data_IF_553985356803
#
_entry.id   IF_553985356803
#
_cell.length_a   1.000
_cell.length_b   1.000
_cell.length_c   1.000
_cell.angle_alpha   90.00
_cell.angle_beta   90.00
_cell.angle_gamma   90.00
#
_symmetry.space_group_name_H-M   'P 1'
#
loop_
_entity.id
_entity.type
_entity.pdbx_description
1 polymer ?
#
# COMPACT_ATOMS: atom_id res chain seq x y z
N UNK A 1 -36.20 56.65 10.58
CA UNK A 1 -36.99 55.30 9.39
C UNK A 1 -35.79 55.46 8.10
N UNK A 2 -35.16 56.54 7.79
CA UNK A 2 -34.49 56.52 6.21
C UNK A 2 -33.20 55.19 6.15
N UNK A 3 -32.91 55.38 7.54
CA UNK A 3 -31.41 54.34 7.88
C UNK A 3 -31.74 53.45 8.36
N UNK A 4 -32.25 52.79 8.46
CA UNK A 4 -32.84 51.29 8.71
C UNK A 4 -33.00 50.74 7.52
N UNK A 5 -33.86 51.14 6.72
CA UNK A 5 -34.07 50.69 5.34
C UNK A 5 -32.81 50.76 4.24
N UNK A 6 -31.81 51.69 4.18
CA UNK A 6 -30.58 51.55 3.58
C UNK A 6 -29.90 50.30 4.07
N UNK A 7 -29.71 50.06 5.40
CA UNK A 7 -29.20 49.27 6.48
C UNK A 7 -29.21 47.25 5.83
N UNK A 8 -30.24 47.61 5.66
CA UNK A 8 -31.22 46.26 5.65
C UNK A 8 -31.12 45.61 4.24
N UNK A 9 -31.65 46.79 3.11
CA UNK A 9 -31.02 46.97 1.55
C UNK A 9 -29.47 46.60 1.42
N UNK A 10 -28.71 46.86 1.76
CA UNK A 10 -27.41 46.31 2.17
C UNK A 10 -27.07 45.32 2.65
N UNK A 11 -27.85 45.00 3.85
CA UNK A 11 -27.27 43.48 3.89
C UNK A 11 -27.81 42.04 2.77
N UNK A 12 -28.76 42.78 2.58
CA UNK A 12 -29.62 41.69 1.37
C UNK A 12 -29.26 41.67 0.28
N UNK A 13 -28.06 42.49 -0.51
CA UNK A 13 -27.26 42.92 -1.60
C UNK A 13 -25.97 41.56 -1.17
N UNK A 14 -25.26 41.92 0.03
CA UNK A 14 -24.45 40.97 0.55
C UNK A 14 -24.44 39.50 1.02
N UNK A 15 -26.06 39.29 1.10
CA UNK A 15 -26.47 37.65 0.99
C UNK A 15 -26.59 37.00 0.01
N UNK A 16 -27.22 38.06 -1.22
CA UNK A 16 -27.47 37.49 -3.10
C UNK A 16 -26.13 37.46 -2.94
N UNK A 17 -24.83 38.57 -3.40
CA UNK A 17 -23.88 37.87 -3.31
C UNK A 17 -23.08 36.94 -3.22
N UNK A 18 -23.03 36.46 -1.61
CA UNK A 18 -22.36 35.73 -1.12
C UNK A 18 -23.06 34.13 -1.84
N UNK A 19 -24.15 34.20 -1.66
CA UNK A 19 -25.07 32.79 -2.63
C UNK A 19 -25.00 32.89 -3.46
N UNK A 20 -24.41 33.47 -4.70
CA UNK A 20 -24.16 33.52 -6.01
C UNK A 20 -22.61 33.08 -5.76
N UNK A 21 -21.37 33.37 -5.04
CA UNK A 21 -20.08 32.91 -4.73
C UNK A 21 -20.22 31.77 -4.57
N UNK A 22 -21.05 31.54 -3.13
CA UNK A 22 -21.17 29.83 -3.25
C UNK A 22 -21.79 28.70 -4.17
N UNK A 23 -23.03 29.93 -4.71
CA UNK A 23 -23.38 28.56 -6.33
C UNK A 23 -22.37 28.10 -7.19
N UNK A 24 -21.57 29.40 -7.25
CA UNK A 24 -20.45 29.83 -8.18
C UNK A 24 -19.29 28.15 -8.08
N UNK A 25 -18.69 28.53 -6.48
CA UNK A 25 -18.00 27.35 -6.12
C UNK A 25 -18.83 26.03 -5.66
N UNK A 26 -19.75 25.78 -5.48
CA UNK A 26 -20.69 24.69 -5.80
C UNK A 26 -20.26 24.03 -6.90
N UNK A 27 -21.00 24.77 -8.14
CA UNK A 27 -20.50 24.20 -9.76
C UNK A 27 -19.36 23.71 -10.16
N UNK A 28 -18.37 24.60 -9.87
CA UNK A 28 -16.93 24.28 -10.32
C UNK A 28 -16.29 22.76 -9.42
N UNK A 29 -16.64 22.85 -7.77
CA UNK A 29 -16.55 21.51 -7.67
C UNK A 29 -17.06 20.61 -8.37
N UNK A 30 -18.64 20.87 -8.50
CA UNK A 30 -19.39 19.66 -9.26
C UNK A 30 -18.84 19.16 -10.62
N UNK A 31 -18.17 20.07 -11.33
CA UNK A 31 -17.61 20.08 -12.48
C UNK A 31 -16.02 19.69 -12.28
N UNK A 32 -15.31 19.48 -11.42
CA UNK A 32 -14.17 19.11 -11.45
C UNK A 32 -14.28 17.78 -10.71
N UNK A 33 -15.29 17.16 -10.15
CA UNK A 33 -15.62 15.88 -9.57
C UNK A 33 -15.97 15.03 -11.14
N UNK A 34 -16.70 15.62 -11.48
CA UNK A 34 -16.94 14.83 -13.32
C UNK A 34 -16.45 14.97 -13.66
N UNK A 35 -15.21 15.86 -14.16
CA UNK A 35 -13.95 15.69 -15.05
C UNK A 35 -13.25 14.86 -14.36
N UNK A 36 -12.92 14.40 -12.57
CA UNK A 36 -11.89 13.38 -11.88
C UNK A 36 -12.90 12.30 -12.69
N UNK A 37 -14.00 11.81 -12.17
CA UNK A 37 -14.91 10.65 -12.55
C UNK A 37 -14.87 10.00 -14.03
N UNK A 38 -14.82 10.94 -15.14
CA UNK A 38 -14.97 10.74 -16.33
C UNK A 38 -13.49 10.13 -16.85
N UNK A 39 -12.37 11.15 -16.25
CA UNK A 39 -11.33 11.10 -16.76
C UNK A 39 -10.10 9.91 -16.61
N UNK A 40 -10.99 9.46 -15.42
CA UNK A 40 -10.12 7.88 -14.16
C UNK A 40 -11.20 7.05 -14.83
N UNK A 41 -11.99 6.64 -15.60
CA UNK A 41 -12.69 6.18 -15.86
C UNK A 41 -11.62 5.31 -16.89
N UNK A 42 -11.67 3.81 -16.59
CA UNK A 42 -11.38 2.61 -17.80
C UNK A 42 -11.81 3.60 -19.11
N UNK A 43 -10.56 3.18 -20.04
CA UNK A 43 -11.10 3.43 -21.97
C UNK A 43 -11.07 2.60 -22.55
N UNK A 44 -10.59 1.09 -22.40
CA UNK A 44 -10.74 0.19 -23.05
C UNK A 44 -11.45 -1.39 -22.29
N UNK A 45 -11.41 -2.31 -23.16
CA UNK A 45 -11.36 -3.85 -22.17
C UNK A 45 -10.69 -4.08 -21.80
N UNK A 46 -9.14 -3.76 -21.66
CA UNK A 46 -8.12 -4.17 -21.11
C UNK A 46 -7.57 -3.65 -19.48
N UNK A 47 -8.46 -2.29 -19.65
CA UNK A 47 -8.44 -1.35 -18.24
C UNK A 47 -9.56 -2.56 -17.69
N UNK A 48 -10.42 -3.20 -18.10
CA UNK A 48 -11.56 -3.74 -17.28
C UNK A 48 -10.83 -4.66 -15.81
N UNK A 49 -9.71 -5.25 -15.83
CA UNK A 49 -8.92 -5.60 -14.72
C UNK A 49 -8.49 -4.82 -13.66
N UNK A 50 -8.50 -3.21 -13.95
CA UNK A 50 -8.38 -2.37 -12.96
C UNK A 50 -9.97 -2.11 -12.05
N UNK A 51 -9.40 -2.53 -10.73
CA UNK A 51 -10.20 -2.30 -9.47
C UNK A 51 -10.28 -1.04 -8.93
N UNK A 52 -11.28 -0.36 -9.70
CA UNK A 52 -11.55 0.99 -8.34
C UNK A 52 -12.00 0.51 -7.56
N UNK A 53 -12.05 1.71 -6.13
CA UNK A 53 -12.52 1.21 -5.33
C UNK A 53 -13.89 1.48 -4.99
N UNK A 54 -14.18 0.53 -4.15
CA UNK A 54 -15.73 0.42 -3.92
C UNK A 54 -16.80 1.81 -4.55
N UNK A 55 -17.96 1.28 -4.90
CA UNK A 55 -19.16 1.89 -5.56
C UNK A 55 -18.56 2.93 -6.89
N UNK A 56 -17.54 2.31 -7.03
CA UNK A 56 -17.24 3.32 -8.82
C UNK A 56 -16.44 2.10 -9.08
N UNK A 57 -16.55 0.70 -9.00
CA UNK A 57 -16.56 -0.26 -9.81
C UNK A 57 -17.74 -1.12 -9.95
N UNK A 58 -17.92 -1.65 -10.88
CA UNK A 58 -19.36 -2.46 -11.31
C UNK A 58 -19.58 -3.42 -10.38
N UNK A 59 -20.35 -4.20 -9.83
CA UNK A 59 -20.57 -4.93 -8.93
C UNK A 59 -19.74 -6.38 -9.49
N UNK A 60 -19.45 -6.47 -10.74
CA UNK A 60 -18.37 -7.60 -11.08
C UNK A 60 -17.40 -8.03 -11.12
N UNK A 61 -16.51 -6.65 -10.16
CA UNK A 61 -15.14 -6.92 -10.04
C UNK A 61 -14.98 -7.10 -8.35
N UNK A 62 -15.98 -6.97 -7.61
CA UNK A 62 -15.67 -6.91 -6.23
C UNK A 62 -16.74 -8.19 -5.74
N UNK A 63 -16.19 -9.42 -5.47
CA UNK A 63 -17.05 -10.65 -4.97
C UNK A 63 -17.18 -10.80 -3.43
N UNK A 64 -16.96 -9.97 -2.82
CA UNK A 64 -16.44 -10.18 -1.18
C UNK A 64 -16.86 -8.73 -0.62
N UNK A 65 -17.62 -8.39 0.32
CA UNK A 65 -18.18 -7.30 1.11
C UNK A 65 -18.10 -7.91 2.85
N UNK A 66 -17.07 -7.25 3.42
CA UNK A 66 -17.39 -7.38 5.16
C UNK A 66 -18.49 -7.31 5.38
N UNK A 67 -19.24 -7.50 6.52
CA UNK A 67 -20.27 -7.23 7.47
C UNK A 67 -19.67 -5.96 8.58
N UNK A 68 -18.68 -5.61 8.49
CA UNK A 68 -17.77 -4.62 9.68
C UNK A 68 -17.54 -3.28 8.57
N UNK A 69 -17.52 -3.27 7.17
CA UNK A 69 -17.63 -2.61 6.40
C UNK A 69 -19.34 -2.44 5.64
N UNK A 70 -20.10 -2.29 6.22
CA UNK A 70 -21.84 -2.56 5.68
C UNK A 70 -21.99 -0.91 5.68
N UNK A 71 -22.33 -0.56 4.93
CA UNK A 71 -22.69 0.94 4.55
C UNK A 71 -21.56 2.18 4.55
N UNK A 72 -20.54 1.52 4.91
CA UNK A 72 -19.43 2.56 4.80
C UNK A 72 -19.22 3.21 3.47
N UNK A 73 -19.44 2.29 2.09
CA UNK A 73 -19.17 3.03 1.49
C UNK A 73 -20.46 4.05 0.98
N UNK A 74 -21.46 4.56 1.53
CA UNK A 74 -22.55 5.28 1.44
C UNK A 74 -22.37 6.58 2.07
N UNK A 75 -20.88 6.89 3.06
CA UNK A 75 -20.67 8.04 3.61
C UNK A 75 -20.12 8.70 2.25
N UNK A 76 -20.61 9.83 2.53
CA UNK A 76 -20.29 11.26 1.54
C UNK A 76 -18.85 11.35 1.76
N UNK A 77 -17.45 11.50 2.91
CA UNK A 77 -16.60 11.46 2.81
C UNK A 77 -15.62 10.23 2.48
N UNK A 78 -15.92 9.01 2.32
CA UNK A 78 -15.61 8.04 1.96
C UNK A 78 -15.32 8.29 0.30
N UNK A 79 -16.73 8.18 -0.37
CA UNK A 79 -16.88 8.37 -1.76
C UNK A 79 -16.29 9.30 -2.09
N UNK A 80 -15.69 10.54 -1.61
CA UNK A 80 -14.72 11.51 -1.99
C UNK A 80 -13.57 11.24 -2.36
N UNK A 81 -12.80 10.43 -0.65
CA UNK A 81 -11.53 9.44 -0.36
C UNK A 81 -11.52 8.78 -1.89
N UNK A 82 -12.36 7.55 -2.29
CA UNK A 82 -12.58 6.66 -3.84
C UNK A 82 -12.46 7.73 -4.49
N UNK A 83 -12.85 8.18 -4.90
CA UNK A 83 -12.65 9.86 -5.98
C UNK A 83 -11.84 10.19 -6.19
N UNK A 84 -10.64 10.63 -4.70
CA UNK A 84 -9.36 11.13 -5.15
C UNK A 84 -8.31 9.70 -5.22
N UNK A 85 -8.49 8.84 -4.71
CA UNK A 85 -7.95 7.57 -5.30
C UNK A 85 -7.84 6.93 -6.57
N UNK A 86 -9.09 6.93 -7.39
CA UNK A 86 -9.61 7.15 -8.67
C UNK A 86 -8.30 8.13 -9.70
N UNK A 87 -8.32 9.14 -9.00
CA UNK A 87 -7.75 10.31 -9.84
C UNK A 87 -6.45 9.73 -9.79
N UNK A 88 -5.43 9.22 -8.50
CA UNK A 88 -4.16 8.75 -8.14
C UNK A 88 -3.91 7.70 -9.16
N UNK A 89 -4.79 6.26 -9.02
CA UNK A 89 -4.97 5.38 -10.03
C UNK A 89 -4.19 5.29 -11.38
N UNK A 90 -5.44 6.49 -11.96
CA UNK A 90 -5.60 6.86 -13.22
C UNK A 90 -4.11 7.34 -13.50
N UNK A 91 -3.30 8.49 -12.56
CA UNK A 91 -1.69 9.16 -12.52
C UNK A 91 -0.71 8.05 -12.64
N UNK A 92 -0.72 7.07 -11.64
CA UNK A 92 -0.16 6.14 -11.69
C UNK A 92 0.09 5.04 -12.35
N UNK A 93 -0.83 4.82 -13.75
CA UNK A 93 -1.47 3.74 -14.53
C UNK A 93 -0.49 4.99 -15.80
N UNK A 94 -0.46 6.14 -15.87
CA UNK A 94 0.27 6.82 -16.83
C UNK A 94 1.60 6.91 -16.62
N UNK A 95 2.25 6.83 -15.26
CA UNK A 95 3.39 6.60 -15.19
C UNK A 95 4.26 5.64 -15.30
N UNK A 96 3.38 4.37 -15.15
CA UNK A 96 3.55 2.82 -15.43
C UNK A 96 4.02 2.66 -16.74
N UNK A 97 2.68 3.32 -17.63
CA UNK A 97 2.52 2.65 -18.96
C UNK A 97 3.96 3.72 -19.71
N UNK A 98 4.72 4.83 -19.11
CA UNK A 98 5.83 5.33 -19.87
C UNK A 98 6.94 5.12 -19.76
N UNK A 99 7.07 3.84 -19.02
CA UNK A 99 8.82 3.32 -18.93
C UNK A 99 8.13 1.43 -19.51
N UNK A 100 9.58 1.01 -19.28
CA UNK A 100 9.56 -0.03 -20.27
C UNK A 100 10.56 -1.51 -19.05
N UNK A 101 9.92 -2.12 -18.83
CA UNK A 101 10.27 -3.38 -17.98
C UNK A 101 11.00 -4.13 -18.59
N UNK A 102 12.31 -4.81 -18.19
CA UNK A 102 12.88 -5.75 -18.63
C UNK A 102 12.19 -6.88 -19.20
N UNK A 103 12.52 -7.10 -20.43
CA UNK A 103 12.29 -8.50 -21.14
C UNK A 103 12.46 -10.05 -20.57
N UNK A 104 13.68 -9.86 -19.93
CA UNK A 104 14.67 -11.11 -19.55
C UNK A 104 13.77 -11.70 -18.29
N UNK A 105 12.84 -11.37 -17.69
CA UNK A 105 12.22 -11.51 -16.84
C UNK A 105 10.87 -12.60 -17.12
N UNK A 106 11.19 -13.90 -16.46
CA UNK A 106 9.62 -14.86 -16.30
C UNK A 106 8.46 -14.13 -15.17
N UNK A 107 7.21 -13.84 -15.68
CA UNK A 107 6.15 -13.89 -14.99
C UNK A 107 4.86 -14.28 -15.07
N UNK A 108 4.78 -15.05 -14.23
CA UNK A 108 3.30 -15.70 -13.90
C UNK A 108 2.50 -15.16 -12.97
N UNK A 109 1.64 -14.66 -13.89
CA UNK A 109 0.48 -13.98 -12.95
C UNK A 109 -1.03 -14.05 -13.23
N UNK A 110 -1.71 -13.92 -12.03
CA UNK A 110 -2.86 -14.26 -11.44
C UNK A 110 -2.99 -15.60 -10.60
N UNK A 111 -1.89 -16.23 -10.33
CA UNK A 111 -2.10 -16.97 -9.23
C UNK A 111 -3.26 -16.76 -8.09
N UNK A 112 -4.56 -17.59 -8.36
CA UNK A 112 -5.04 -17.62 -7.13
C UNK A 112 -4.76 -18.58 -5.64
N UNK A 113 -4.62 -17.57 -4.33
CA UNK A 113 -3.96 -17.94 -3.46
C UNK A 113 -5.05 -18.62 -2.52
N UNK A 114 -6.28 -18.03 -2.81
CA UNK A 114 -7.76 -18.71 -2.14
C UNK A 114 -8.44 -19.04 -3.68
N UNK A 115 -8.87 -20.00 -3.87
CA UNK A 115 -9.92 -20.06 -4.93
C UNK A 115 -11.42 -19.99 -4.49
N UNK A 116 -11.34 -18.84 -4.84
CA UNK A 116 -13.12 -18.23 -4.86
C UNK A 116 -12.92 -17.58 -5.41
N UNK A 117 -12.60 -17.21 -6.70
CA UNK A 117 -12.95 -16.56 -8.01
C UNK A 117 -12.64 -14.71 -7.49
N UNK A 118 -12.03 -14.36 -6.37
CA UNK A 118 -12.29 -12.78 -6.06
C UNK A 118 -10.65 -12.54 -6.49
N UNK A 119 -10.91 -11.58 -7.55
CA UNK A 119 -9.46 -10.62 -8.24
C UNK A 119 -8.52 -10.11 -7.51
N UNK A 120 -8.80 -10.04 -6.04
CA UNK A 120 -7.96 -9.61 -4.97
C UNK A 120 -6.74 -10.50 -4.13
N UNK A 121 -7.98 -12.34 -4.49
CA UNK A 121 -7.26 -13.31 -3.98
C UNK A 121 -6.18 -13.48 -4.94
N UNK A 122 -5.19 -13.32 -5.84
CA UNK A 122 -4.39 -13.53 -6.48
C UNK A 122 -2.79 -13.01 -6.21
N UNK A 123 -1.80 -13.35 -6.43
CA UNK A 123 -0.86 -13.17 -6.56
C UNK A 123 0.19 -13.58 -7.88
N UNK A 124 1.37 -12.71 -8.31
CA UNK A 124 2.57 -13.15 -9.32
C UNK A 124 3.45 -13.45 -8.44
N UNK A 125 4.21 -14.38 -9.42
CA UNK A 125 5.79 -14.62 -9.47
C UNK A 125 5.98 -14.48 -10.60
N UNK A 126 7.59 -13.72 -9.88
CA UNK A 126 8.60 -13.57 -11.07
C UNK A 126 9.72 -13.62 -10.75
N UNK A 127 10.88 -14.53 -11.95
CA UNK A 127 12.28 -14.35 -11.80
C UNK A 127 13.11 -13.91 -12.99
N UNK A 128 14.62 -14.48 -12.84
CA UNK A 128 15.29 -13.88 -14.46
C UNK A 128 14.97 -15.60 -14.93
N UNK A 129 14.61 -14.82 -16.55
CA UNK A 129 14.20 -16.01 -17.50
C UNK A 129 15.14 -17.08 -17.55
N UNK A 130 16.66 -17.28 -17.37
CA UNK A 130 17.69 -17.75 -17.02
C UNK A 130 17.98 -18.51 -15.81
N UNK A 131 17.28 -18.44 -15.08
CA UNK A 131 16.68 -19.56 -13.80
C UNK A 131 16.35 -20.88 -14.17
N UNK A 132 17.29 -21.65 -13.27
CA UNK A 132 16.89 -22.78 -13.04
C UNK A 132 15.91 -23.37 -12.05
N UNK A 133 15.38 -24.50 -12.24
CA UNK A 133 14.60 -25.17 -11.30
C UNK A 133 14.98 -24.89 -9.68
N UNK A 134 16.74 -25.77 -10.13
CA UNK A 134 17.68 -26.02 -9.13
C UNK A 134 18.31 -25.17 -8.52
N UNK A 135 18.02 -23.22 -9.19
CA UNK A 135 19.19 -22.29 -8.71
C UNK A 135 18.18 -22.12 -7.23
N UNK A 136 19.31 -21.16 -6.46
CA UNK A 136 18.51 -21.35 -5.01
C UNK A 136 18.54 -19.69 -4.99
N UNK A 137 17.49 -18.75 -5.60
CA UNK A 137 17.64 -17.18 -5.44
C UNK A 137 16.94 -17.22 -4.14
N UNK A 138 17.72 -15.97 -3.61
CA UNK A 138 16.91 -15.43 -2.69
C UNK A 138 15.28 -14.88 -3.06
N UNK A 139 14.93 -15.09 -2.11
CA UNK A 139 12.98 -14.56 -1.72
C UNK A 139 12.36 -13.00 -1.48
N UNK A 140 11.74 -11.80 -2.29
CA UNK A 140 11.23 -11.15 -1.82
C UNK A 140 9.63 -11.09 -1.85
N UNK A 141 9.03 -10.76 -0.97
CA UNK A 141 7.26 -10.86 -1.20
C UNK A 141 6.90 -9.73 -1.31
N UNK A 142 6.44 -8.94 -1.91
CA UNK A 142 5.71 -7.96 -2.10
C UNK A 142 4.50 -7.73 -1.87
N UNK A 143 4.11 -6.21 -1.14
CA UNK A 143 3.02 -5.56 -0.84
C UNK A 143 2.56 -4.36 -1.32
N UNK A 144 1.75 -4.24 -2.18
CA UNK A 144 1.67 -3.12 -2.83
C UNK A 144 0.60 -2.21 -2.09
N UNK A 145 0.92 -0.79 -1.91
CA UNK A 145 0.53 0.33 -1.08
C UNK A 145 -0.81 0.93 -2.11
N UNK A 146 -1.14 1.86 -2.36
CA UNK A 146 -2.54 2.33 -2.82
C UNK A 146 -2.78 2.95 -1.71
N UNK A 147 -2.84 3.48 -0.68
CA UNK A 147 -3.63 3.73 0.48
C UNK A 147 -4.96 3.01 0.99
N UNK A 148 -4.79 2.01 0.84
CA UNK A 148 -5.19 0.53 1.44
C UNK A 148 -6.68 0.64 0.52
N UNK A 149 -6.92 1.44 -0.22
CA UNK A 149 -7.81 1.74 -1.09
C UNK A 149 -8.51 1.27 -2.55
N UNK A 150 -7.06 1.68 -3.66
CA UNK A 150 -7.35 1.26 -4.75
C UNK A 150 -6.21 0.63 -5.29
N UNK A 151 -6.04 0.22 -6.54
CA UNK A 151 -5.00 -0.51 -7.02
C UNK A 151 -4.91 -1.91 -6.52
N UNK A 152 -4.00 -2.96 -7.27
CA UNK A 152 -3.73 -4.22 -6.64
C UNK A 152 -2.49 -4.37 -7.32
N UNK A 153 -1.98 -5.60 -7.61
CA UNK A 153 -0.33 -5.75 -7.76
C UNK A 153 0.45 -5.73 -9.26
N UNK A 154 -0.57 -5.34 -9.88
CA UNK A 154 -0.34 -4.66 -11.11
C UNK A 154 0.02 -3.46 -10.90
N UNK A 155 -0.35 -2.32 -9.79
CA UNK A 155 0.56 -1.17 -9.65
C UNK A 155 2.20 -1.30 -9.90
N UNK A 156 2.47 -2.58 -8.52
CA UNK A 156 4.11 -2.89 -7.90
C UNK A 156 4.59 -3.74 -9.61
N UNK A 157 3.92 -4.02 -10.44
CA UNK A 157 4.82 -5.72 -11.18
C UNK A 157 5.76 -4.75 -11.65
N UNK A 158 6.33 -3.56 -12.21
CA UNK A 158 7.56 -3.09 -12.74
C UNK A 158 8.32 -2.70 -11.84
N UNK A 159 8.35 -2.74 -10.79
CA UNK A 159 9.22 -3.11 -9.38
C UNK A 159 9.33 -4.46 -9.21
N UNK A 160 8.73 -5.01 -8.90
CA UNK A 160 8.77 -6.59 -9.13
C UNK A 160 9.59 -7.14 -10.15
N UNK A 161 9.36 -6.82 -11.02
CA UNK A 161 10.42 -6.96 -12.39
C UNK A 161 12.06 -6.36 -11.85
N UNK A 162 11.94 -5.30 -11.50
CA UNK A 162 13.10 -5.09 -11.61
C UNK A 162 13.57 -5.35 -10.51
N UNK A 163 13.15 -6.26 -9.55
CA UNK A 163 13.45 -7.16 -8.05
C UNK A 163 14.36 -8.39 -9.13
N UNK A 164 13.65 -8.93 -9.66
CA UNK A 164 13.29 -9.85 -10.55
C UNK A 164 14.52 -10.26 -11.54
N UNK A 165 14.84 -8.88 -12.10
CA UNK A 165 15.77 -8.97 -13.13
C UNK A 165 17.03 -8.74 -12.11
N UNK A 166 17.45 -8.34 -11.22
CA UNK A 166 18.97 -8.30 -10.23
C UNK A 166 18.57 -9.81 -9.47
N UNK A 167 18.12 -10.88 -9.61
CA UNK A 167 18.39 -11.68 -9.04
C UNK A 167 17.76 -12.39 -8.44
N UNK A 168 16.57 -12.22 -8.31
CA UNK A 168 15.47 -12.75 -6.69
C UNK A 168 14.25 -13.20 -7.56
N UNK A 169 13.84 -14.17 -6.68
CA UNK A 169 12.26 -14.76 -7.06
C UNK A 169 11.24 -13.50 -5.98
N UNK A 170 10.75 -13.22 -6.67
CA UNK A 170 9.16 -12.53 -6.15
C UNK A 170 8.23 -12.74 -6.29
N UNK A 171 7.52 -12.28 -5.33
CA UNK A 171 6.01 -13.08 -5.28
C UNK A 171 5.02 -11.65 -5.18
N UNK A 172 4.43 -11.22 -5.95
CA UNK A 172 3.94 -9.77 -5.82
C UNK A 172 2.32 -10.13 -5.54
N UNK A 173 1.98 -9.70 -3.85
CA UNK A 173 0.23 -9.66 -3.87
C UNK A 173 -0.70 -9.15 -3.48
N UNK A 174 -1.64 -9.26 -4.31
CA UNK A 174 -3.29 -8.57 -4.41
C UNK A 174 -3.57 -8.65 -3.02
N UNK A 175 -4.61 -7.72 -2.25
CA UNK A 175 -5.46 -7.79 -1.51
C UNK A 175 -6.80 -6.77 -1.31
N UNK A 176 -7.91 -7.40 -0.87
CA UNK A 176 -9.01 -6.42 -0.76
C UNK A 176 -9.03 -5.22 -0.33
N UNK A 177 -9.77 -4.30 -0.66
CA UNK A 177 -9.41 -2.88 -0.64
C UNK A 177 -10.34 -2.21 0.57
N UNK A 178 -9.94 -1.51 0.95
CA UNK A 178 -11.24 -0.77 1.78
C UNK A 178 -11.99 0.38 1.05
N UNK A 179 -13.34 0.69 1.10
CA UNK A 179 -13.95 -0.06 2.30
C UNK A 179 -14.88 -0.93 2.02
N UNK A 180 -14.72 -1.62 1.01
CA UNK A 180 -15.00 -3.24 0.97
C UNK A 180 -14.97 -4.17 1.91
N UNK A 181 -13.76 -4.18 2.84
CA UNK A 181 -13.34 -4.68 3.39
C UNK A 181 -12.51 -3.93 4.44
N UNK A 182 -12.44 -4.21 5.79
CA UNK A 182 -11.56 -3.73 6.58
C UNK A 182 -9.96 -4.08 6.56
N UNK A 183 -8.80 -3.07 7.51
CA UNK A 183 -7.97 -3.80 7.81
C UNK A 183 -7.35 -5.05 7.94
N UNK A 184 -8.26 -5.32 9.51
CA UNK A 184 -8.12 -6.92 9.38
C UNK A 184 -8.72 -8.21 8.51
N UNK A 185 -9.53 -7.53 7.46
CA UNK A 185 -9.74 -8.47 6.34
C UNK A 185 -8.57 -8.67 5.20
N UNK A 186 -8.10 -7.31 5.49
CA UNK A 186 -6.48 -6.83 4.57
C UNK A 186 -5.27 -8.10 5.03
N UNK A 187 -5.20 -7.41 6.35
CA UNK A 187 -4.10 -8.72 6.61
C UNK A 187 -4.31 -10.32 6.41
N UNK A 188 -5.94 -10.92 6.91
CA UNK A 188 -6.40 -11.92 6.16
C UNK A 188 -6.17 -12.65 5.29
N UNK A 189 -6.27 -11.62 4.19
CA UNK A 189 -5.62 -12.12 3.04
C UNK A 189 -4.44 -12.14 2.33
N UNK A 190 -3.62 -11.26 3.33
CA UNK A 190 -2.12 -11.47 2.93
C UNK A 190 -1.62 -12.76 3.86
N UNK A 191 -2.58 -13.05 5.08
CA UNK A 191 -1.68 -13.95 5.57
C UNK A 191 -2.06 -15.30 5.08
N UNK A 192 -3.15 -15.48 4.03
CA UNK A 192 -3.29 -16.31 3.33
C UNK A 192 -2.80 -16.26 2.40
N UNK A 193 -2.19 -15.71 1.47
CA UNK A 193 -1.23 -15.41 0.33
C UNK A 193 0.21 -15.53 0.70
N UNK A 194 0.64 -15.01 2.53
CA UNK A 194 1.90 -15.89 2.81
C UNK A 194 1.72 -17.41 3.22
N UNK A 195 0.65 -17.95 3.93
CA UNK A 195 0.82 -19.60 3.60
C UNK A 195 0.72 -20.34 2.07
N UNK A 196 -0.07 -19.81 1.45
CA UNK A 196 -0.02 -20.28 -0.14
C UNK A 196 1.97 -20.05 -0.57
N UNK A 197 2.57 -19.22 -0.29
CA UNK A 197 4.00 -19.31 -0.53
C UNK A 197 4.52 -19.88 0.28
N UNK A 198 4.58 -20.02 1.59
CA UNK A 198 4.74 -21.03 2.50
C UNK A 198 5.06 -22.25 1.57
N UNK A 199 3.52 -22.94 1.47
CA UNK A 199 3.70 -23.94 0.78
C UNK A 199 3.80 -24.52 -0.90
N UNK A 200 4.20 -23.51 -1.30
CA UNK A 200 4.62 -23.51 -2.52
C UNK A 200 5.85 -22.97 -3.50
N UNK A 201 6.41 -21.92 -2.50
CA UNK A 201 7.34 -21.51 -2.93
C UNK A 201 8.60 -22.47 -3.64
N UNK A 202 8.84 -23.85 -3.05
CA UNK A 202 9.51 -24.59 -3.16
C UNK A 202 9.45 -25.60 -4.91
N UNK A 203 8.46 -24.94 -5.45
CA UNK A 203 8.40 -25.23 -7.02
C UNK A 203 8.57 -23.85 -7.87
N UNK A 204 9.88 -22.99 -7.28
CA UNK A 204 10.28 -21.65 -7.73
C UNK A 204 11.90 -22.47 -7.69
N UNK A 205 12.26 -21.22 -8.56
CA UNK A 205 13.99 -21.45 -8.25
C UNK A 205 14.14 -20.92 -6.73
N UNK A 206 13.68 -21.20 -5.87
CA UNK A 206 13.55 -19.86 -4.66
C UNK A 206 14.86 -20.60 -3.55
N UNK A 207 15.70 -19.85 -2.71
CA UNK A 207 16.33 -20.14 -1.28
C UNK A 207 15.09 -20.01 -0.33
N UNK A 208 14.50 -21.25 0.12
CA UNK A 208 13.67 -20.71 1.10
C UNK A 208 13.86 -20.23 2.50
N UNK A 209 15.23 -19.99 2.85
CA UNK A 209 15.97 -19.85 4.00
C UNK A 209 16.15 -18.36 4.37
N UNK A 210 15.74 -17.53 2.64
CA UNK A 210 16.21 -15.81 2.84
C UNK A 210 15.30 -15.57 2.13
N UNK A 211 14.05 -15.19 3.07
CA UNK A 211 13.28 -14.20 2.66
C UNK A 211 13.15 -12.72 3.07
N UNK A 212 12.55 -11.78 2.36
CA UNK A 212 12.57 -10.25 2.28
C UNK A 212 10.86 -10.21 2.07
N UNK A 213 10.59 -9.01 3.13
CA UNK A 213 9.13 -8.99 3.13
C UNK A 213 9.20 -7.21 2.78
N UNK A 214 8.41 -6.73 1.91
CA UNK A 214 8.61 -5.60 1.23
C UNK A 214 7.16 -4.70 1.15
N UNK A 215 7.28 -3.66 1.21
CA UNK A 215 5.85 -2.86 1.14
C UNK A 215 6.32 -1.41 1.11
N UNK A 216 5.09 -0.89 0.35
CA UNK A 216 4.94 0.59 -0.10
C UNK A 216 4.03 1.49 0.88
N UNK A 217 4.23 2.54 1.55
CA UNK A 217 3.12 3.05 2.17
C UNK A 217 2.15 2.53 2.80
N UNK A 218 1.15 1.81 2.57
CA UNK A 218 -0.10 1.20 2.65
C UNK A 218 0.33 0.10 2.93
N UNK A 219 0.96 -0.52 2.14
CA UNK A 219 1.49 -2.00 1.81
C UNK A 219 2.77 -1.99 2.98
N UNK A 220 3.28 -0.97 3.11
CA UNK A 220 4.07 -0.85 3.96
C UNK A 220 4.45 -0.96 5.41
N UNK A 221 3.01 -0.79 5.78
CA UNK A 221 1.98 -0.83 7.20
C UNK A 221 1.63 -2.33 7.02
N UNK A 222 1.06 -2.84 6.20
CA UNK A 222 0.59 -4.30 6.36
C UNK A 222 1.50 -4.81 6.61
N UNK A 223 3.01 -4.79 5.53
CA UNK A 223 4.47 -5.95 5.20
C UNK A 223 4.60 -6.16 7.32
N UNK A 224 4.76 -4.77 7.72
CA UNK A 224 5.25 -5.10 8.86
C UNK A 224 4.06 -5.37 9.97
N UNK A 225 2.87 -4.92 10.15
CA UNK A 225 2.34 -5.23 10.61
C UNK A 225 2.41 -7.04 10.69
N UNK A 226 2.32 -7.76 9.22
CA UNK A 226 2.08 -9.23 9.35
C UNK A 226 3.15 -10.00 9.86
N UNK A 227 4.73 -9.24 9.04
CA UNK A 227 6.25 -9.91 10.48
C UNK A 227 5.79 -10.19 11.75
N UNK A 228 4.76 -8.88 12.16
CA UNK A 228 4.29 -9.22 13.58
C UNK A 228 3.70 -9.98 13.98
N UNK A 229 2.34 -9.91 13.35
CA UNK A 229 1.51 -11.05 13.55
C UNK A 229 2.09 -12.60 13.63
N UNK A 230 2.33 -12.60 12.75
CA UNK A 230 3.11 -14.15 12.50
C UNK A 230 3.19 -14.63 13.39
N UNK A 231 4.33 -13.71 14.32
CA UNK A 231 5.31 -14.29 15.51
C UNK A 231 4.37 -14.34 16.56
N UNK A 232 2.70 -13.63 16.77
CA UNK A 232 2.10 -13.48 17.83
C UNK A 232 0.95 -14.54 17.95
N UNK A 233 0.59 -15.57 18.57
CA UNK A 233 -0.68 -16.25 18.53
C UNK A 233 -1.42 -15.13 19.28
N UNK A 234 -1.38 -14.23 20.27
CA UNK A 234 -2.55 -12.94 20.96
C UNK A 234 -2.90 -12.31 19.37
N UNK A 235 -1.69 -11.76 18.41
CA UNK A 235 -2.50 -11.04 17.18
C UNK A 235 -2.64 -11.86 16.50
N UNK A 236 -2.41 -13.02 16.41
CA UNK A 236 -3.34 -14.40 15.29
C UNK A 236 -4.58 -14.20 15.61
N UNK A 237 -5.10 -14.58 17.01
CA UNK A 237 -6.46 -14.20 17.30
C UNK A 237 -7.28 -13.24 17.19
N UNK A 238 -6.44 -11.96 17.53
CA UNK A 238 -7.37 -10.81 17.24
C UNK A 238 -7.57 -10.26 15.98
N UNK A 239 -6.31 -10.85 14.97
CA UNK A 239 -6.72 -10.27 13.84
C UNK A 239 -7.22 -11.33 12.99
N UNK A 240 -7.82 -13.14 13.53
CA UNK A 240 -8.08 -13.88 12.96
C UNK A 240 -7.78 -14.40 12.05
N UNK A 241 -6.33 -14.49 11.66
CA UNK A 241 -5.21 -14.91 11.08
C UNK A 241 -5.21 -16.24 11.08
N UNK A 242 -4.58 -17.13 9.84
CA UNK A 242 -3.66 -18.42 9.06
C UNK A 242 -2.57 -18.38 10.09
N UNK A 243 -2.22 -19.68 10.46
CA UNK A 243 -0.75 -19.64 11.27
C UNK A 243 0.35 -19.66 9.45
N UNK A 244 1.49 -18.98 10.03
CA UNK A 244 2.33 -18.62 9.22
C UNK A 244 3.84 -19.08 9.41
N UNK A 245 4.47 -19.92 8.96
CA UNK A 245 5.56 -20.13 9.37
C UNK A 245 6.70 -19.75 8.56
N UNK A 246 6.89 -18.21 8.09
CA UNK A 246 7.89 -18.07 7.15
C UNK A 246 9.68 -17.76 8.07
N UNK A 247 10.45 -17.84 7.87
CA UNK A 247 11.68 -17.61 8.33
C UNK A 247 11.90 -16.28 7.71
N UNK A 248 11.27 -14.80 8.18
CA UNK A 248 11.78 -13.60 7.17
C UNK A 248 13.38 -13.39 7.76
N UNK A 249 14.08 -13.27 6.75
CA UNK A 249 15.46 -12.41 6.70
C UNK A 249 15.39 -11.18 7.33
N UNK A 250 14.98 -9.93 6.26
CA UNK A 250 14.82 -8.72 6.54
C UNK A 250 13.73 -8.18 6.01
N UNK A 251 13.02 -6.95 6.74
CA UNK A 251 12.43 -6.08 5.80
C UNK A 251 12.46 -4.82 5.34
N UNK A 252 11.91 -4.85 4.15
CA UNK A 252 11.64 -3.67 3.43
C UNK A 252 10.85 -2.10 3.39
N UNK A 253 10.51 -1.09 3.98
CA UNK A 253 9.65 -0.60 4.07
C UNK A 253 9.89 0.75 3.45
N UNK A 254 9.19 0.85 2.21
CA UNK A 254 9.08 2.25 1.19
C UNK A 254 7.62 3.36 1.81
N UNK A 255 8.28 4.58 2.51
CA UNK A 255 7.65 5.14 3.02
C UNK A 255 6.40 4.62 3.96
N UNK A 256 6.60 3.83 4.48
CA UNK A 256 5.54 3.07 5.60
C UNK A 256 4.56 4.34 6.21
N UNK A 257 3.31 3.76 6.47
CA UNK A 257 2.08 4.74 6.53
C UNK A 257 1.59 3.88 7.81
N UNK A 258 2.32 3.71 9.12
CA UNK A 258 2.22 2.92 10.35
C UNK A 258 1.51 3.92 11.40
N UNK A 259 1.52 4.86 11.40
CA UNK A 259 0.41 5.66 12.33
C UNK A 259 -0.99 6.60 12.04
N UNK A 260 -2.13 5.64 12.25
CA UNK A 260 -3.11 6.38 11.73
C UNK A 260 -4.12 7.01 12.74
N UNK A 261 -3.68 6.99 14.38
CA UNK A 261 -4.02 8.10 14.91
C UNK A 261 -3.53 9.19 15.30
N UNK A 262 -2.35 9.36 14.52
CA UNK A 262 -1.55 10.39 14.39
C UNK A 262 -2.58 11.55 13.84
N UNK A 263 -3.60 11.40 13.79
CA UNK A 263 -4.79 12.84 13.10
C UNK A 263 -4.68 13.27 11.57
N UNK A 264 -4.85 14.50 11.50
CA UNK A 264 -5.37 14.93 10.25
C UNK A 264 -6.11 14.50 9.00
N UNK A 265 -5.19 14.19 7.88
CA UNK A 265 -5.94 13.35 7.24
C UNK A 265 -6.11 11.95 7.48
N UNK A 266 -5.39 11.49 8.15
CA UNK A 266 -5.20 9.92 8.45
C UNK A 266 -6.59 9.35 9.38
N UNK A 267 -7.33 10.71 10.06
CA UNK A 267 -8.40 10.55 10.64
C UNK A 267 -9.76 10.08 9.88
N UNK A 268 -9.72 10.44 8.59
CA UNK A 268 -10.42 9.82 7.50
C UNK A 268 -10.57 8.68 7.26
N UNK A 269 -9.49 7.59 7.74
CA UNK A 269 -9.11 6.57 7.24
C UNK A 269 -9.43 5.81 8.40
N UNK A 270 -9.88 5.82 9.65
CA UNK A 270 -10.38 5.35 10.54
C UNK A 270 -11.31 4.51 10.38
N UNK A 271 -12.23 5.06 9.95
CA UNK A 271 -13.56 4.25 9.63
C UNK A 271 -13.68 3.35 8.57
N UNK A 272 -13.04 3.85 7.56
CA UNK A 272 -12.94 2.97 6.30
C UNK A 272 -12.14 1.89 6.57
N UNK A 273 -11.25 1.72 7.22
CA UNK A 273 -9.89 0.78 7.00
C UNK A 273 -10.57 -0.43 9.01
N UNK A 274 -11.24 0.44 10.17
CA UNK A 274 -11.33 -0.18 11.29
C UNK A 274 -12.97 -0.55 11.16
N UNK A 275 -13.73 -0.07 10.24
CA UNK A 275 -15.16 -0.80 10.39
C UNK A 275 -15.73 1.04 11.21
N UNK A 276 -17.19 1.36 11.45
CA UNK A 276 -17.91 1.29 11.94
C UNK A 276 -17.91 2.02 13.27
N UNK A 277 -17.86 0.73 14.08
CA UNK A 277 -17.56 0.44 15.51
C UNK A 277 -16.67 0.22 15.73
N UNK A 278 -14.99 0.77 15.23
CA UNK A 278 -13.82 0.61 15.65
C UNK A 278 -13.26 0.82 16.65
N UNK A 279 -14.08 1.55 17.55
CA UNK A 279 -14.02 1.70 18.74
C UNK A 279 -13.96 0.61 19.93
N UNK A 280 -14.82 -0.17 19.16
CA UNK A 280 -15.36 -1.48 20.08
C UNK A 280 -14.81 -2.41 19.68
N UNK A 281 -13.56 -2.53 18.82
CA UNK A 281 -13.23 -3.80 18.35
C UNK A 281 -11.85 -4.22 18.51
N UNK A 282 -11.57 -5.14 19.06
CA UNK A 282 -9.83 -5.16 19.63
C UNK A 282 -9.28 -4.63 18.72
N UNK A 283 -8.92 -4.84 17.23
CA UNK A 283 -8.30 -4.37 16.31
C UNK A 283 -8.11 -2.84 16.61
N UNK A 284 -8.64 -2.22 17.48
CA UNK A 284 -8.67 -0.69 17.66
C UNK A 284 -7.37 -0.30 18.33
N UNK A 285 -6.92 -1.07 19.74
CA UNK A 285 -5.77 -1.18 20.61
C UNK A 285 -4.50 -1.38 19.36
N UNK A 286 -4.67 -1.74 18.21
CA UNK A 286 -3.15 -2.11 17.16
C UNK A 286 -3.47 -0.96 16.05
N UNK A 287 -3.98 -0.05 16.22
CA UNK A 287 -3.71 0.66 14.53
C UNK A 287 -2.18 1.57 14.47
N UNK A 288 -1.45 1.89 15.31
CA UNK A 288 -0.55 2.60 15.15
C UNK A 288 0.50 1.45 15.43
N UNK A 289 2.23 2.04 15.09
CA UNK A 289 2.91 0.24 14.82
C UNK A 289 3.08 0.18 16.64
N UNK A 290 3.64 1.63 17.49
CA UNK A 290 3.71 1.60 18.76
C UNK A 290 2.92 0.81 19.78
N UNK A 291 1.34 0.59 18.81
CA UNK A 291 0.68 -0.64 19.79
C UNK A 291 0.91 -2.27 19.81
N UNK A 292 1.71 -2.57 18.40
CA UNK A 292 1.75 -3.77 18.12
C UNK A 292 3.09 -4.34 18.14
N UNK A 293 4.08 -3.10 17.89
CA UNK A 293 5.66 -3.70 17.94
C UNK A 293 5.80 -4.62 19.25
N UNK A 294 5.59 -4.77 20.32
CA UNK A 294 6.05 -5.25 21.11
C UNK A 294 5.57 -6.65 21.30
N UNK A 295 4.76 -7.14 20.59
CA UNK A 295 3.82 -8.55 20.20
C UNK A 295 5.07 -9.59 19.09
N UNK A 296 5.99 -8.93 18.84
CA UNK A 296 7.05 -9.36 18.19
C UNK A 296 8.47 -10.14 18.77
N UNK A 297 8.96 -11.10 19.17
CA UNK A 297 9.97 -11.59 19.74
C UNK A 297 11.48 -11.41 19.32
N UNK A 298 11.23 -11.20 17.78
CA UNK A 298 12.49 -10.85 16.86
C UNK A 298 11.80 -10.51 15.30
N UNK A 299 12.04 -8.92 15.29
CA UNK A 299 11.68 -8.38 14.12
C UNK A 299 12.86 -8.37 13.43
N UNK A 300 12.91 -9.18 11.72
CA UNK A 300 14.19 -8.91 11.31
C UNK A 300 14.76 -7.59 11.02
N UNK A 301 15.83 -7.54 10.61
CA UNK A 301 16.51 -6.17 10.04
C UNK A 301 15.42 -5.73 8.96
N UNK A 302 15.78 -4.23 9.55
CA UNK A 302 14.67 -3.47 8.49
C UNK A 302 15.29 -2.14 7.85
N UNK A 303 15.08 -2.11 6.84
CA UNK A 303 15.22 -0.72 5.87
C UNK A 303 14.68 -0.41 5.29
N UNK A 304 14.36 1.27 5.70
CA UNK A 304 13.32 1.82 5.76
C UNK A 304 13.90 2.90 4.69
N UNK A 305 12.88 3.25 3.48
CA UNK A 305 13.55 4.41 2.07
C UNK A 305 12.46 5.44 2.19
N UNK A 306 12.76 6.73 2.46
CA UNK A 306 11.64 7.96 1.78
C UNK A 306 12.69 9.25 1.68
N UNK A 307 11.92 10.06 1.46
CA UNK A 307 12.68 11.24 0.72
C UNK A 307 12.13 12.43 1.05
N UNK A 308 12.90 13.85 1.17
CA UNK A 308 12.28 14.84 1.69
C UNK A 308 11.25 15.80 0.52
N UNK A 309 10.92 14.86 -0.41
CA UNK A 309 9.87 15.49 -1.24
C UNK A 309 8.78 14.77 -0.70
N UNK A 310 8.92 13.55 0.13
CA UNK A 310 7.75 12.91 0.28
C UNK A 310 6.99 13.60 1.95
N UNK A 311 6.03 14.40 1.36
CA UNK A 311 5.13 15.50 1.96
C UNK A 311 3.73 14.59 3.13
N UNK A 312 3.85 12.97 2.68
CA UNK A 312 3.07 12.00 2.98
C UNK A 312 3.17 11.59 4.21
N UNK A 313 4.67 10.62 3.75
CA UNK A 313 4.76 9.77 5.08
C UNK A 313 6.09 9.89 5.55
N UNK A 314 7.35 10.81 5.05
CA UNK A 314 8.12 11.23 5.57
C UNK A 314 8.57 11.01 7.11
N UNK A 315 8.13 11.56 7.66
CA UNK A 315 7.85 12.09 9.07
C UNK A 315 7.42 10.68 9.79
N UNK A 316 6.58 9.76 9.06
CA UNK A 316 6.06 9.03 9.54
C UNK A 316 7.18 7.56 9.57
N UNK A 317 8.22 7.62 8.48
CA UNK A 317 9.02 6.59 7.99
C UNK A 317 10.13 6.87 9.23
N UNK A 318 10.51 8.42 9.35
CA UNK A 318 11.32 8.59 10.47
C UNK A 318 11.06 8.27 12.36
N UNK A 319 9.24 8.26 12.14
CA UNK A 319 9.14 7.68 13.58
C UNK A 319 9.17 6.26 13.79
N UNK A 320 8.80 5.45 12.52
CA UNK A 320 9.13 3.71 12.51
C UNK A 320 10.47 3.69 12.98
N UNK A 321 11.33 4.79 12.03
CA UNK A 321 12.82 3.78 12.32
C UNK A 321 13.25 4.09 13.68
N UNK A 322 13.00 5.39 13.90
CA UNK A 322 13.42 5.35 15.91
C UNK A 322 12.77 4.76 16.92
N UNK A 323 11.35 4.15 16.36
CA UNK A 323 10.86 3.43 17.02
C UNK A 323 11.44 1.70 17.19
N UNK A 324 11.80 1.09 16.04
CA UNK A 324 12.74 -0.20 16.03
C UNK A 324 13.78 0.22 16.63
N UNK A 325 14.91 1.24 16.18
CA UNK A 325 15.80 1.21 17.06
C UNK A 325 15.86 1.44 18.12
N UNK A 326 14.72 2.14 18.96
CA UNK A 326 14.21 2.05 20.38
C UNK A 326 14.38 1.04 20.74
N UNK A 327 13.57 -0.25 19.98
CA UNK A 327 13.20 -1.87 20.08
C UNK A 327 14.62 -2.76 20.13
N UNK A 328 15.77 -2.46 19.93
CA UNK A 328 17.24 -3.13 19.15
C UNK A 328 16.81 -3.43 18.06
N UNK A 329 16.50 -3.25 17.52
CA UNK A 329 16.19 -3.54 15.77
C UNK A 329 17.26 -3.13 15.26
N UNK A 330 18.00 -4.19 14.02
CA UNK A 330 18.79 -3.65 13.19
C UNK A 330 18.09 -3.35 12.11
N UNK A 331 18.46 -1.48 11.88
CA UNK A 331 17.57 -0.26 11.12
C UNK A 331 18.46 0.20 10.24
N UNK A 332 17.92 0.92 9.04
CA UNK A 332 18.58 1.70 8.24
C UNK A 332 17.94 2.33 7.60
N UNK A 333 17.58 3.89 8.06
CA UNK A 333 16.89 4.52 6.64
C UNK A 333 17.70 5.26 5.93
N UNK A 334 17.16 4.99 4.78
CA UNK A 334 17.44 5.97 3.44
C UNK A 334 16.58 6.88 3.17
N UNK A 335 17.05 8.34 3.37
CA UNK A 335 16.14 9.66 3.80
C UNK A 335 16.93 10.82 2.26
N UNK A 336 16.35 10.26 1.12
CA UNK A 336 16.81 11.25 -0.01
C UNK A 336 16.36 12.67 0.27
N UNK A 337 17.28 13.84 -0.34
CA UNK A 337 16.90 15.02 -0.74
C UNK A 337 17.08 14.89 -2.23
N UNK A 338 16.51 16.01 -2.71
CA UNK A 338 16.47 16.34 -4.37
C UNK A 338 17.65 16.91 -4.73
N UNK A 339 18.57 17.12 -3.91
CA UNK A 339 19.76 17.63 -4.85
C UNK A 339 20.35 16.42 -4.85
N UNK A 340 20.66 15.26 -4.24
CA UNK A 340 21.43 14.05 -4.55
C UNK A 340 20.98 13.69 -5.97
N UNK A 341 20.15 13.46 -6.56
CA UNK A 341 19.65 13.11 -7.93
C UNK A 341 19.26 14.39 -8.75
N UNK A 342 19.36 15.69 -8.15
CA UNK A 342 19.07 16.68 -9.15
C UNK A 342 17.41 16.44 -9.96
N UNK A 343 16.59 15.95 -9.19
CA UNK A 343 15.51 15.92 -9.48
C UNK A 343 13.92 15.28 -8.12
N UNK A 344 12.72 15.65 -8.31
CA UNK A 344 11.57 15.63 -7.08
C UNK A 344 11.42 14.11 -7.04
N UNK A 345 12.26 13.76 -6.01
CA UNK A 345 11.55 12.47 -5.63
C UNK A 345 10.14 12.42 -4.32
N UNK A 346 9.14 12.36 -4.84
CA UNK A 346 7.94 11.90 -4.21
C UNK A 346 8.04 10.73 -3.54
N UNK A 347 6.53 10.70 -3.12
CA UNK A 347 5.90 9.35 -1.94
C UNK A 347 6.24 8.35 -2.86
N UNK A 348 6.86 7.64 -2.28
CA UNK A 348 6.98 5.76 -2.91
C UNK A 348 7.89 5.89 -4.58
N UNK A 349 8.66 6.84 -4.80
CA UNK A 349 9.65 7.40 -5.91
C UNK A 349 10.36 6.14 -6.32
N UNK A 350 10.85 4.85 -5.50
CA UNK A 350 11.58 3.50 -5.76
C UNK A 350 10.45 2.80 -6.65
N UNK A 351 9.56 3.06 -5.97
CA UNK A 351 8.41 1.80 -6.20
C UNK A 351 7.87 2.09 -7.59
N UNK A 352 7.73 4.04 -7.98
CA UNK A 352 6.94 4.29 -8.85
C UNK A 352 8.07 4.80 -10.49
N UNK A 353 9.18 4.34 -9.89
CA UNK A 353 10.13 4.94 -11.10
C UNK A 353 11.24 4.22 -10.72
N UNK A 354 11.40 2.61 -11.00
CA UNK A 354 12.13 1.92 -10.60
C UNK A 354 13.35 1.79 -11.77
N UNK A 355 13.07 2.45 -12.79
CA UNK A 355 13.88 2.01 -14.02
C UNK A 355 14.80 3.56 -14.18
N UNK A 356 14.01 4.26 -12.98
CA UNK A 356 15.26 5.62 -13.15
C UNK A 356 16.26 6.15 -12.28
N UNK A 357 17.08 6.39 -12.44
CA UNK A 357 18.69 6.47 -11.61
C UNK A 357 18.55 6.32 -10.35
N UNK A 358 17.05 7.30 -10.04
CA UNK A 358 17.20 7.71 -8.32
C UNK A 358 17.13 5.93 -7.80
N UNK A 359 15.52 5.88 -8.50
CA UNK A 359 14.72 4.34 -8.10
C UNK A 359 15.77 2.89 -8.13
N UNK A 360 16.56 3.02 -9.14
CA UNK A 360 17.22 1.92 -9.39
C UNK A 360 19.03 2.11 -8.30
N UNK A 361 19.14 3.20 -8.05
CA UNK A 361 20.66 3.27 -6.68
C UNK A 361 19.79 2.93 -5.58
N UNK A 362 18.42 3.42 -5.08
CA UNK A 362 17.74 3.17 -4.36
C UNK A 362 17.37 1.58 -3.67
N UNK A 363 17.09 1.06 -5.16
CA UNK A 363 16.73 -0.27 -5.16
C UNK A 363 18.38 -1.30 -4.49
N UNK A 364 18.98 -0.98 -5.52
CA UNK A 364 20.52 -1.71 -4.89
C UNK A 364 21.13 -1.42 -3.89
N UNK A 365 20.38 -0.49 -3.17
CA UNK A 365 21.20 0.05 -1.61
C UNK A 365 20.41 -1.00 -1.07
N UNK A 366 18.95 -1.35 -1.25
CA UNK A 366 18.24 -2.11 -0.46
C UNK A 366 18.37 -3.23 -0.19
N UNK A 367 18.99 -4.04 -1.80
CA UNK A 367 19.38 -5.08 -1.99
C UNK A 367 20.79 -5.49 -1.61
N UNK A 368 21.63 -4.27 -1.08
CA UNK A 368 22.85 -4.51 -0.60
C UNK A 368 22.44 -4.95 1.13
N UNK A 369 21.94 -4.34 1.56
CA UNK A 369 21.04 -4.34 3.29
C UNK A 369 20.82 -5.53 2.96
N UNK A 370 19.82 -6.54 1.87
CA UNK A 370 19.17 -7.59 2.21
C UNK A 370 20.57 -8.89 1.82
N UNK A 371 21.53 -8.50 1.02
CA UNK A 371 22.61 -9.32 0.72
C UNK A 371 23.48 -9.68 2.09
N UNK A 372 23.52 -8.42 2.67
CA UNK A 372 24.50 -7.96 4.04
C UNK A 372 23.40 -9.13 5.70
N UNK A 373 21.88 -9.19 5.42
CA UNK A 373 21.17 -9.68 6.27
C UNK A 373 21.37 -11.11 6.32
N UNK A 374 21.10 -11.72 4.92
CA UNK A 374 21.45 -12.85 4.66
C UNK A 374 23.11 -13.53 4.87
N UNK A 375 23.96 -13.02 4.27
CA UNK A 375 25.34 -12.94 5.20
C UNK A 375 25.84 -13.16 6.65
N UNK A 376 25.11 -12.51 7.07
CA UNK A 376 24.94 -12.20 8.65
C UNK A 376 24.10 -13.81 9.42
N UNK A 377 22.64 -14.29 8.67
CA UNK A 377 21.76 -14.98 9.26
C UNK A 377 22.75 -16.67 9.34
N UNK A 378 23.72 -16.57 7.99
CA UNK A 378 24.44 -17.93 7.45
C UNK A 378 25.45 -18.14 8.75
N UNK A 379 26.30 -16.76 9.29
CA UNK A 379 27.17 -16.89 10.61
C UNK A 379 27.33 -16.80 11.65
N UNK A 380 25.66 -17.07 12.21
CA UNK A 380 25.19 -17.31 13.03
C UNK A 380 24.38 -18.48 13.76
#
# INVERSE_FOLDING_TARGET
>A
MASSIKAKKSSRKGLKILSIVIAIILAIAIVAVIFIHVTTLPKSETDQNVIYVGGMVTSDTIDYKSESSKGIEKNPVVKLMQMVWRFCDGGDKKKHASQTPPDDVVQISDIAYINDSNHYHNLDVMYPENAQKTDKLPVIIDIHGGGWMYADKDLNDYYCMSLADRGYVVFNISYRLAPDVTVKEQIQDIAYALKWIEENMSNYPCDTNNIMLTGDSAGGQLAVYSAIIMQSSELQNVFDTVDVNLDLTALLLTSPVSYMKSGGLFSLYTKPLWGSDYKNTQTYNYMDLDEIIDYADNIPPTYLITSSGDTLANKQTHRAYELLQSKGVKCEIADYDKSEFNQSLPHVFSVLYPFDEAGATVIDKALDFYQEAISEKVNN
#
